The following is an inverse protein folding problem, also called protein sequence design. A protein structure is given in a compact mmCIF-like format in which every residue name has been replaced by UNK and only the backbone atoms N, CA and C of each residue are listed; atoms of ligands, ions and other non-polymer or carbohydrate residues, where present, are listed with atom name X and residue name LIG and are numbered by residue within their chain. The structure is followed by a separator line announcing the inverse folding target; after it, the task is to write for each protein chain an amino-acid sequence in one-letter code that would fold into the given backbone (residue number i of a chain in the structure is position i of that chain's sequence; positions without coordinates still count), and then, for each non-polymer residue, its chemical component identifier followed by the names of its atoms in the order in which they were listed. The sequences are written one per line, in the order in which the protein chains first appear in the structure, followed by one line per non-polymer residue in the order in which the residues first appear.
data_IF_208787933671
#
_entry.id   IF_208787933671
#
_cell.length_a   1.000
_cell.length_b   1.000
_cell.length_c   1.000
_cell.angle_alpha   90.00
_cell.angle_beta   90.00
_cell.angle_gamma   90.00
#
_symmetry.space_group_name_H-M   'P 1'
#
loop_
_entity.id
_entity.type
_entity.pdbx_description
1 polymer ?
#
# COMPACT_ATOMS: atom_id res chain seq x y z
N UNK A 1 42.78 7.20 42.25
CA UNK A 1 42.61 8.18 41.03
C UNK A 1 42.33 7.90 40.21
N UNK A 2 40.92 8.27 39.73
CA UNK A 2 40.28 8.05 38.17
C UNK A 2 40.72 8.58 37.24
N UNK A 3 40.43 7.79 35.61
CA UNK A 3 40.72 8.55 34.15
C UNK A 3 41.22 7.64 33.21
N UNK A 4 41.09 6.90 32.29
CA UNK A 4 39.54 7.26 31.05
C UNK A 4 39.30 6.01 30.44
N UNK A 5 37.97 6.34 30.15
CA UNK A 5 37.60 5.14 29.19
C UNK A 5 36.59 6.76 28.37
N UNK A 6 37.00 6.46 26.72
CA UNK A 6 36.24 6.46 26.16
C UNK A 6 36.58 6.87 24.33
N UNK A 7 35.60 5.79 23.41
CA UNK A 7 35.34 6.28 22.14
C UNK A 7 35.48 4.91 21.03
N UNK A 8 34.52 4.02 21.27
CA UNK A 8 34.54 3.37 20.25
C UNK A 8 32.47 2.97 20.18
N UNK A 9 32.14 4.45 19.73
CA UNK A 9 30.86 4.66 19.62
C UNK A 9 30.58 5.62 18.58
N UNK A 10 30.34 5.24 17.21
CA UNK A 10 30.16 6.20 16.17
C UNK A 10 29.86 5.62 15.15
N UNK A 11 30.08 4.47 14.41
CA UNK A 11 29.83 3.80 13.09
C UNK A 11 28.74 3.09 12.87
N UNK A 12 28.08 3.15 13.66
CA UNK A 12 26.56 1.80 13.67
C UNK A 12 25.47 2.75 13.40
N UNK A 13 25.46 3.75 14.01
CA UNK A 13 24.27 4.96 14.19
C UNK A 13 24.09 5.71 12.57
N UNK A 14 25.01 5.97 11.89
CA UNK A 14 24.60 6.24 10.62
C UNK A 14 24.76 5.49 9.99
N UNK A 15 24.71 4.59 9.51
CA UNK A 15 24.25 3.29 8.12
C UNK A 15 22.84 2.75 8.55
N UNK A 16 21.82 3.03 9.90
CA UNK A 16 20.78 2.77 9.90
C UNK A 16 19.85 3.82 9.39
N UNK A 17 20.22 5.03 9.18
CA UNK A 17 20.17 6.47 8.93
C UNK A 17 19.89 6.47 7.54
N UNK A 18 20.48 6.25 6.92
CA UNK A 18 20.22 5.86 5.36
C UNK A 18 18.85 5.10 4.62
N UNK A 19 18.62 4.08 5.59
CA UNK A 19 17.65 3.23 5.24
C UNK A 19 16.49 3.35 6.18
N UNK A 20 16.51 3.92 7.40
CA UNK A 20 15.12 4.71 8.16
C UNK A 20 14.94 6.02 7.27
N UNK A 21 16.06 6.86 6.45
CA UNK A 21 15.53 8.22 5.33
C UNK A 21 14.89 8.04 4.68
N UNK A 22 15.19 6.89 3.53
CA UNK A 22 14.70 6.48 2.70
C UNK A 22 13.14 5.92 2.86
N UNK A 23 13.03 5.26 3.50
CA UNK A 23 11.41 5.22 3.75
C UNK A 23 10.47 6.12 4.82
N UNK A 24 10.94 7.10 5.85
CA UNK A 24 10.66 7.69 6.15
C UNK A 24 10.53 8.83 5.07
N UNK A 25 10.71 9.44 4.19
CA UNK A 25 9.83 9.92 3.28
C UNK A 25 8.54 9.76 2.53
N UNK A 26 8.66 8.71 2.12
CA UNK A 26 7.12 7.79 1.70
C UNK A 26 6.10 8.09 3.04
N UNK A 27 6.27 7.06 3.81
CA UNK A 27 5.59 6.90 5.14
C UNK A 27 5.17 8.56 6.15
N UNK A 28 6.38 9.87 6.03
CA UNK A 28 5.77 11.01 6.23
C UNK A 28 5.49 11.73 5.56
N UNK A 29 5.15 11.47 4.04
CA UNK A 29 4.41 12.11 2.99
C UNK A 29 3.15 11.51 3.29
N UNK A 30 3.14 10.27 3.53
CA UNK A 30 2.23 9.39 3.36
C UNK A 30 1.30 9.83 4.80
N UNK A 31 1.92 10.25 6.10
CA UNK A 31 1.13 10.76 7.42
C UNK A 31 0.70 11.81 7.27
N UNK A 32 1.73 13.00 6.01
CA UNK A 32 1.43 14.24 5.82
C UNK A 32 -0.11 14.23 5.10
N UNK A 33 0.02 13.33 4.22
CA UNK A 33 -1.07 13.46 3.35
C UNK A 33 -2.85 12.94 3.96
N UNK A 34 -2.14 12.33 5.26
CA UNK A 34 -3.59 11.51 5.54
C UNK A 34 -4.12 12.49 7.45
N UNK A 35 -2.53 13.27 7.29
CA UNK A 35 -3.38 14.27 8.37
C UNK A 35 -4.08 15.61 7.78
N UNK A 36 -3.62 16.01 6.17
CA UNK A 36 -4.47 16.54 5.22
C UNK A 36 -5.67 16.49 4.76
N UNK A 37 -6.34 14.70 4.80
CA UNK A 37 -7.64 14.41 4.71
C UNK A 37 -8.14 14.73 5.89
N UNK A 38 -7.71 14.33 7.09
CA UNK A 38 -8.11 14.97 8.18
C UNK A 38 -8.51 15.90 8.37
N UNK A 39 -7.20 16.63 8.25
CA UNK A 39 -7.80 18.16 8.47
C UNK A 39 -8.65 19.07 7.74
N UNK A 40 -8.56 18.51 6.94
CA UNK A 40 -10.21 19.33 5.96
C UNK A 40 -11.07 18.17 5.78
N UNK A 41 -11.62 17.64 7.08
CA UNK A 41 -12.74 17.08 6.82
C UNK A 41 -13.23 17.64 8.20
N UNK A 42 -12.35 17.98 9.09
CA UNK A 42 -12.61 18.14 10.37
C UNK A 42 -12.90 19.84 10.60
N UNK A 43 -13.29 20.63 9.44
CA UNK A 43 -13.78 21.71 9.71
C UNK A 43 -15.18 21.52 10.32
N UNK A 44 -15.82 22.53 11.09
CA UNK A 44 -17.08 22.31 11.84
C UNK A 44 -17.75 22.81 10.70
N UNK A 45 -18.99 22.41 11.01
CA UNK A 45 -20.15 22.61 9.75
C UNK A 45 -21.19 23.60 10.97
N UNK A 46 -20.92 24.88 11.06
CA UNK A 46 -21.47 25.66 11.48
C UNK A 46 -21.23 27.07 11.37
N UNK A 47 -22.01 28.19 10.60
CA UNK A 47 -22.31 29.52 10.60
C UNK A 47 -21.68 30.87 10.24
N UNK A 48 -21.85 30.93 8.62
CA UNK A 48 -22.13 32.33 8.34
C UNK A 48 -21.04 32.62 7.87
N UNK A 49 -21.18 33.04 6.29
CA UNK A 49 -20.57 34.57 5.34
C UNK A 49 -19.72 35.64 6.07
N UNK A 50 -18.59 35.19 5.28
CA UNK A 50 -18.17 36.93 4.15
C UNK A 50 -17.55 37.04 3.48
N UNK A 51 -17.96 37.40 2.65
CA UNK A 51 -17.54 37.50 1.11
C UNK A 51 -15.84 38.33 1.27
N UNK A 52 -15.22 36.79 0.04
CA UNK A 52 -13.81 38.06 -0.82
C UNK A 52 -14.18 37.39 -1.81
N UNK A 53 -14.57 37.93 -3.09
CA UNK A 53 -14.29 37.79 -3.93
C UNK A 53 -13.38 38.45 -4.68
N UNK A 54 -12.46 37.95 -5.32
CA UNK A 54 -11.07 38.46 -6.05
C UNK A 54 -10.62 37.50 -6.76
N UNK A 55 -11.08 37.50 -8.42
CA UNK A 55 -9.99 36.93 -9.50
C UNK A 55 -9.21 35.69 -9.18
N UNK A 56 -8.90 35.12 -10.00
CA UNK A 56 -8.64 34.99 -11.47
C UNK A 56 -8.57 33.30 -12.54
N UNK A 57 -9.35 33.37 -13.55
CA UNK A 57 -10.20 32.53 -14.22
C UNK A 57 -8.55 32.36 -14.91
N UNK A 58 -8.05 31.38 -14.72
CA UNK A 58 -7.14 30.70 -15.62
C UNK A 58 -7.24 28.71 -16.06
N UNK A 59 -8.12 28.67 -17.12
CA UNK A 59 -7.94 26.97 -17.87
C UNK A 59 -6.47 27.32 -17.85
N UNK A 60 -5.54 26.21 -17.48
CA UNK A 60 -4.49 25.93 -18.02
C UNK A 60 -4.39 24.14 -18.04
N UNK A 61 -5.02 23.79 -18.70
CA UNK A 61 -5.21 22.43 -19.51
C UNK A 61 -3.87 21.63 -19.51
N UNK A 62 -2.56 21.52 -18.08
CA UNK A 62 -1.42 21.04 -18.11
C UNK A 62 -1.51 19.36 -17.48
N UNK A 63 -0.89 18.96 -18.66
CA UNK A 63 -0.32 17.42 -18.30
C UNK A 63 -0.31 17.42 -17.23
N UNK A 64 -0.50 16.47 -16.18
CA UNK A 64 -0.40 15.94 -14.66
C UNK A 64 1.08 15.38 -14.73
N UNK A 65 1.96 16.16 -14.12
CA UNK A 65 3.27 15.40 -14.12
C UNK A 65 3.45 14.32 -13.00
N UNK A 66 2.69 14.35 -12.34
CA UNK A 66 2.90 13.42 -10.72
C UNK A 66 2.42 12.26 -11.74
N UNK A 67 2.05 11.90 -12.23
CA UNK A 67 1.93 10.74 -12.78
C UNK A 67 3.26 9.88 -13.82
N UNK A 68 3.81 10.83 -14.44
CA UNK A 68 5.33 10.50 -15.17
C UNK A 68 6.21 10.56 -14.24
N UNK A 69 5.82 11.20 -12.97
CA UNK A 69 6.59 10.90 -11.74
C UNK A 69 6.58 9.66 -10.97
N UNK A 70 5.55 8.97 -11.14
CA UNK A 70 4.93 7.74 -10.22
C UNK A 70 5.97 6.64 -11.18
N UNK A 71 5.88 6.30 -12.65
CA UNK A 71 7.07 5.81 -13.09
C UNK A 71 8.59 5.92 -12.69
N UNK A 72 8.49 7.27 -12.82
CA UNK A 72 9.72 7.70 -12.60
C UNK A 72 10.56 7.40 -10.98
N UNK A 73 9.28 7.64 -10.22
CA UNK A 73 9.84 7.32 -8.89
C UNK A 73 9.85 5.87 -8.55
N UNK A 74 8.75 5.04 -9.18
CA UNK A 74 9.09 3.46 -9.39
C UNK A 74 10.26 2.98 -9.42
N UNK A 75 11.13 3.53 -10.84
CA UNK A 75 12.13 3.18 -11.55
C UNK A 75 13.45 3.86 -10.50
N UNK A 76 13.22 5.59 -10.00
CA UNK A 76 14.24 5.56 -9.02
C UNK A 76 14.19 4.53 -7.54
N UNK A 77 13.34 4.12 -7.09
CA UNK A 77 13.29 3.65 -6.09
C UNK A 77 14.08 1.95 -6.68
N UNK A 78 13.91 1.53 -7.63
CA UNK A 78 14.82 0.36 -8.48
C UNK A 78 16.01 0.92 -8.72
N UNK A 79 16.22 1.78 -9.26
CA UNK A 79 17.71 2.63 -9.34
C UNK A 79 18.56 2.99 -7.99
N UNK A 80 17.75 3.61 -7.20
CA UNK A 80 18.64 3.98 -6.00
C UNK A 80 19.52 2.36 -4.97
N UNK A 81 18.78 1.33 -5.22
CA UNK A 81 19.49 0.15 -4.51
C UNK A 81 20.40 -0.10 -5.95
N UNK A 82 20.57 -0.21 -7.01
CA UNK A 82 21.92 -0.62 -8.00
C UNK A 82 22.99 0.23 -7.55
N UNK A 83 23.28 -0.45 -6.45
CA UNK A 83 24.56 0.48 -5.52
C UNK A 83 25.94 -0.13 -6.61
N UNK A 84 26.59 1.05 -7.21
CA UNK A 84 27.56 1.43 -7.97
C UNK A 84 28.10 2.28 -7.13
N UNK A 85 28.63 1.92 -6.38
CA UNK A 85 29.57 3.07 -5.21
C UNK A 85 30.94 2.29 -5.57
N UNK A 86 31.71 3.23 -6.50
CA UNK A 86 33.24 2.76 -6.83
C UNK A 86 33.52 3.79 -6.21
N UNK A 87 34.25 4.00 -4.83
CA UNK A 87 35.58 4.81 -4.43
C UNK A 87 36.46 3.94 -4.49
N UNK A 88 37.44 3.45 -5.70
CA UNK A 88 38.90 2.63 -5.68
C UNK A 88 39.60 3.29 -6.36
N UNK A 89 40.45 3.84 -5.51
CA UNK A 89 41.99 4.81 -5.77
C UNK A 89 42.51 3.59 -6.97
N UNK A 90 42.68 4.10 -8.47
CA UNK A 90 43.57 3.43 -9.08
C UNK A 90 45.26 3.88 -9.46
N UNK A 91 45.61 3.04 -8.74
CA UNK A 91 47.22 2.80 -8.82
C UNK A 91 47.12 2.38 -10.32
N UNK A 92 48.15 2.91 -10.93
CA UNK A 92 48.71 1.74 -12.36
C UNK A 92 48.70 1.07 -12.76
N UNK A 93 48.61 -0.44 -13.40
CA UNK A 93 48.92 -0.64 -14.29
C UNK A 93 48.43 -1.70 -14.79
N UNK A 94 48.26 -2.13 -16.41
CA UNK A 94 47.94 -3.38 -16.92
C UNK A 94 46.97 -4.12 -16.73
N UNK A 95 45.41 -3.56 -17.70
CA UNK A 95 44.94 -4.75 -18.52
C UNK A 95 44.18 -4.23 -19.49
N UNK A 96 44.94 -3.72 -20.41
CA UNK A 96 44.45 -4.02 -21.58
C UNK A 96 44.73 -5.45 -22.13
N UNK A 97 43.45 -5.83 -22.91
CA UNK A 97 43.15 -7.33 -23.80
C UNK A 97 42.19 -8.37 -23.43
N UNK A 98 41.28 -8.13 -22.16
CA UNK A 98 39.75 -8.50 -22.58
C UNK A 98 38.79 -7.56 -22.50
N UNK A 99 38.69 -6.30 -22.72
CA UNK A 99 37.24 -5.54 -22.97
C UNK A 99 37.19 -5.03 -24.43
N UNK A 100 36.87 -6.10 -25.24
CA UNK A 100 35.74 -5.67 -26.16
C UNK A 100 34.65 -6.26 -26.91
N UNK A 101 34.23 -7.84 -25.88
CA UNK A 101 33.03 -8.53 -26.31
C UNK A 101 32.14 -8.57 -25.61
N UNK A 102 32.25 -7.90 -24.23
CA UNK A 102 31.12 -7.50 -22.88
C UNK A 102 30.72 -6.51 -22.82
N UNK A 103 31.32 -5.55 -23.49
CA UNK A 103 30.44 -3.95 -23.22
C UNK A 103 29.34 -3.71 -24.28
N UNK A 104 29.48 -4.65 -25.65
CA UNK A 104 28.21 -4.02 -26.41
C UNK A 104 27.31 -4.93 -26.01
N UNK A 105 27.40 -5.84 -25.42
CA UNK A 105 25.66 -6.44 -24.97
C UNK A 105 25.58 -5.64 -23.46
N UNK A 106 26.27 -5.32 -22.64
CA UNK A 106 25.91 -4.63 -21.53
C UNK A 106 25.22 -3.45 -21.71
N UNK A 107 25.87 -2.80 -22.74
CA UNK A 107 24.92 -1.35 -23.52
C UNK A 107 23.92 -1.49 -24.29
N UNK A 108 24.40 -2.28 -24.92
CA UNK A 108 22.69 -2.90 -25.73
C UNK A 108 21.47 -3.10 -24.70
N UNK A 109 21.65 -4.25 -23.67
CA UNK A 109 20.76 -4.42 -22.82
C UNK A 109 20.34 -2.78 -22.10
N UNK A 110 21.06 -2.15 -21.94
CA UNK A 110 21.03 -1.04 -20.92
C UNK A 110 20.02 -0.18 -21.73
N UNK A 111 20.60 0.07 -23.32
CA UNK A 111 19.98 1.05 -24.23
C UNK A 111 18.23 0.25 -24.51
N UNK A 112 18.21 -0.83 -24.82
CA UNK A 112 16.72 -1.54 -24.87
C UNK A 112 15.42 -0.98 -23.50
N UNK A 113 16.50 -1.58 -22.44
CA UNK A 113 15.97 -1.03 -21.10
C UNK A 113 15.58 0.00 -21.04
N UNK A 114 16.17 0.90 -21.55
CA UNK A 114 16.17 2.72 -21.23
C UNK A 114 15.25 3.42 -22.38
N UNK A 115 14.68 2.53 -23.67
CA UNK A 115 14.34 2.66 -24.75
C UNK A 115 12.93 2.27 -24.57
N UNK A 116 12.76 0.79 -23.54
CA UNK A 116 11.04 0.12 -23.40
C UNK A 116 10.68 0.93 -22.43
N UNK A 117 11.56 1.51 -21.31
CA UNK A 117 10.78 2.07 -20.02
C UNK A 117 10.19 3.99 -20.43
N UNK A 118 11.18 4.14 -21.47
CA UNK A 118 11.10 5.74 -22.35
C UNK A 118 9.47 5.18 -23.18
N UNK A 119 9.65 4.14 -23.81
CA UNK A 119 8.19 3.98 -24.63
C UNK A 119 6.79 4.05 -23.60
N UNK A 120 6.75 2.98 -22.71
CA UNK A 120 6.17 2.63 -21.50
C UNK A 120 5.75 4.17 -21.34
N UNK A 121 6.70 5.18 -21.01
CA UNK A 121 6.42 6.54 -19.97
C UNK A 121 5.35 7.16 -21.14
N UNK A 122 6.05 6.81 -22.01
CA UNK A 122 5.38 8.17 -23.45
C UNK A 122 3.78 7.80 -23.47
N UNK A 123 3.72 5.72 -23.64
CA UNK A 123 2.19 5.79 -23.86
C UNK A 123 1.59 5.90 -22.47
N UNK A 124 2.01 5.55 -21.33
CA UNK A 124 0.80 5.89 -19.86
C UNK A 124 1.07 7.39 -20.10
N UNK A 125 2.37 8.66 -20.45
CA UNK A 125 1.80 9.86 -20.12
C UNK A 125 0.68 10.72 -21.60
N UNK A 126 0.94 9.77 -22.64
CA UNK A 126 -0.41 10.12 -23.34
C UNK A 126 -1.75 9.52 -23.24
N UNK A 127 -2.11 8.82 -22.41
CA UNK A 127 -3.68 8.51 -22.23
C UNK A 127 -3.68 9.62 -21.32
N UNK A 128 -5.16 9.85 -21.46
CA UNK A 128 -5.83 10.70 -20.94
C UNK A 128 -6.69 10.42 -19.91
N UNK A 129 -6.08 10.18 -18.24
CA UNK A 129 -6.54 9.91 -17.31
C UNK A 129 -7.70 10.23 -16.57
N UNK A 130 -8.03 11.63 -17.23
CA UNK A 130 -9.16 12.00 -16.74
C UNK A 130 -10.54 12.24 -18.20
N UNK A 131 -10.36 11.36 -19.04
CA UNK A 131 -11.34 10.88 -19.42
C UNK A 131 -12.44 10.30 -18.70
N UNK A 132 -13.93 10.44 -19.22
CA UNK A 132 -15.34 9.92 -17.86
C UNK A 132 -15.34 9.09 -18.97
N UNK A 133 -16.19 7.72 -18.71
CA UNK A 133 -17.15 7.01 -19.19
C UNK A 133 -17.90 6.18 -18.49
N UNK A 134 -18.95 5.56 -18.90
CA UNK A 134 -19.60 4.61 -18.03
C UNK A 134 -18.94 3.10 -17.92
N UNK A 135 -19.22 2.70 -16.16
CA UNK A 135 -18.39 1.43 -16.44
C UNK A 135 -18.81 0.85 -17.49
N UNK A 136 -18.27 -0.54 -17.59
CA UNK A 136 -18.57 -1.46 -18.66
C UNK A 136 -17.86 -2.75 -18.06
N UNK A 137 -18.34 -3.69 -18.48
CA UNK A 137 -18.20 -5.11 -18.28
C UNK A 137 -16.59 -5.32 -19.05
N UNK A 138 -16.46 -4.67 -20.24
CA UNK A 138 -15.58 -4.53 -21.24
C UNK A 138 -13.97 -4.36 -20.27
N UNK A 139 -14.52 -3.69 -19.49
CA UNK A 139 -13.30 -2.74 -18.42
C UNK A 139 -13.02 -4.20 -17.62
N UNK A 140 -13.45 -5.04 -17.41
CA UNK A 140 -12.50 -6.38 -16.56
C UNK A 140 -11.90 -7.03 -17.40
N UNK A 141 -11.42 -6.82 -18.72
CA UNK A 141 -10.65 -7.80 -19.32
C UNK A 141 -9.44 -6.89 -18.85
N UNK A 142 -8.80 -5.92 -18.75
CA UNK A 142 -7.49 -5.80 -17.86
C UNK A 142 -7.44 -6.25 -16.99
N UNK A 143 -8.10 -6.78 -15.67
CA UNK A 143 -7.84 -7.64 -14.10
C UNK A 143 -6.96 -9.06 -14.53
N UNK A 144 -7.52 -9.81 -15.61
CA UNK A 144 -6.24 -10.72 -15.92
C UNK A 144 -5.15 -10.40 -15.89
N UNK A 145 -4.65 -9.24 -16.70
CA UNK A 145 -3.33 -8.58 -16.99
C UNK A 145 -2.57 -8.74 -15.45
N UNK A 146 -3.65 -7.65 -14.08
CA UNK A 146 -3.11 -7.55 -12.87
C UNK A 146 -3.05 -8.69 -12.06
N UNK A 147 -4.07 -9.53 -12.24
CA UNK A 147 -3.97 -11.16 -11.46
C UNK A 147 -2.72 -11.61 -12.27
N UNK A 148 -1.99 -11.74 -13.21
CA UNK A 148 -0.38 -12.41 -13.65
C UNK A 148 0.55 -11.55 -13.17
N UNK A 149 0.41 -9.95 -13.38
CA UNK A 149 1.40 -9.08 -13.01
C UNK A 149 1.64 -9.65 -11.77
N UNK A 150 0.89 -9.46 -10.48
CA UNK A 150 1.30 -8.90 -9.63
C UNK A 150 2.49 -10.68 -8.59
N UNK A 151 1.73 -11.57 -8.70
CA UNK A 151 3.16 -13.00 -8.48
C UNK A 151 4.02 -13.03 -9.56
N UNK A 152 3.98 -12.18 -10.62
CA UNK A 152 4.78 -12.38 -11.69
C UNK A 152 6.04 -11.22 -10.51
N UNK A 153 5.66 -10.04 -10.85
CA UNK A 153 6.82 -9.20 -10.31
C UNK A 153 7.21 -9.72 -8.62
N UNK A 154 6.46 -10.40 -7.62
CA UNK A 154 6.41 -10.73 -6.54
C UNK A 154 7.95 -11.93 -6.87
N UNK A 155 7.70 -12.88 -7.94
CA UNK A 155 9.06 -13.66 -8.03
C UNK A 155 10.15 -12.86 -8.35
N UNK A 156 9.69 -11.86 -9.13
CA UNK A 156 11.63 -11.29 -9.26
C UNK A 156 11.70 -10.36 -7.94
N UNK A 157 10.66 -9.69 -7.36
CA UNK A 157 11.59 -9.19 -6.46
C UNK A 157 11.72 -9.90 -5.11
N UNK A 158 11.16 -11.00 -5.13
CA UNK A 158 11.81 -12.23 -4.27
C UNK A 158 13.10 -12.75 -4.41
N UNK A 159 13.17 -12.78 -5.61
CA UNK A 159 14.47 -13.17 -6.24
C UNK A 159 15.93 -12.12 -6.14
N UNK A 160 16.13 -11.07 -6.78
CA UNK A 160 16.84 -10.48 -6.80
C UNK A 160 16.39 -9.15 -6.09
N UNK A 161 16.05 -8.82 -5.24
CA UNK A 161 15.66 -7.29 -4.28
C UNK A 161 15.62 -8.38 -2.51
N UNK A 162 14.14 -8.96 -2.50
CA UNK A 162 14.00 -9.00 -1.05
C UNK A 162 14.72 -10.42 -0.19
N UNK A 163 15.21 -11.38 -1.05
CA UNK A 163 16.14 -12.44 -0.45
C UNK A 163 17.69 -11.61 -0.20
N UNK A 164 17.66 -10.83 -0.98
CA UNK A 164 19.61 -10.18 -0.52
C UNK A 164 19.11 -9.20 0.82
N UNK A 165 18.05 -8.04 0.85
CA UNK A 165 17.87 -7.43 1.74
C UNK A 165 17.85 -8.28 2.90
N UNK A 166 16.62 -9.17 2.96
CA UNK A 166 16.26 -9.92 4.18
C UNK A 166 17.97 -10.55 5.00
N UNK A 167 18.55 -10.81 3.98
CA UNK A 167 20.07 -11.68 4.20
C UNK A 167 20.86 -10.89 5.26
N UNK A 168 20.89 -9.57 4.38
CA UNK A 168 21.71 -8.54 4.87
C UNK A 168 20.89 -7.93 6.27
N UNK A 169 20.02 -7.46 6.32
CA UNK A 169 19.50 -7.15 7.44
C UNK A 169 19.23 -7.99 8.77
N UNK A 170 18.63 -9.26 8.28
CA UNK A 170 18.83 -10.36 9.31
C UNK A 170 20.33 -11.16 9.99
N UNK A 171 21.15 -11.06 9.13
CA UNK A 171 22.46 -11.77 9.36
C UNK A 171 23.70 -10.94 9.36
N UNK A 172 23.79 -9.90 9.24
CA UNK A 172 24.63 -8.53 8.91
C UNK A 172 25.70 -8.86 8.17
N UNK A 173 26.95 -8.08 7.70
CA UNK A 173 28.02 -8.39 7.15
C UNK A 173 28.65 -9.41 7.32
N UNK A 174 28.82 -9.99 8.77
CA UNK A 174 29.72 -10.96 9.38
C UNK A 174 29.82 -12.49 9.16
N UNK A 175 28.44 -13.06 8.95
CA UNK A 175 27.92 -14.46 8.90
C UNK A 175 27.52 -14.94 7.73
N UNK A 176 28.68 -14.60 6.19
CA UNK A 176 28.38 -15.37 4.89
C UNK A 176 28.83 -16.78 5.12
N UNK A 177 29.55 -17.62 6.07
CA UNK A 177 29.60 -19.07 5.95
C UNK A 177 29.42 -19.21 7.32
N UNK A 178 28.25 -20.20 7.56
CA UNK A 178 28.19 -20.99 8.79
C UNK A 178 26.86 -22.19 7.78
N UNK A 179 27.77 -23.37 7.53
CA UNK A 179 27.26 -24.58 6.48
C UNK A 179 25.71 -25.16 6.07
N UNK A 180 25.15 -24.75 8.13
CA UNK A 180 23.54 -25.21 8.76
C UNK A 180 23.05 -23.52 8.39
N UNK A 181 22.13 -23.49 7.20
CA UNK A 181 20.99 -22.46 7.40
C UNK A 181 19.68 -23.20 7.93
N UNK A 182 19.86 -22.90 9.65
CA UNK A 182 19.32 -23.88 10.70
C UNK A 182 17.45 -23.19 10.10
N UNK A 183 16.54 -24.24 10.13
CA UNK A 183 15.46 -23.83 9.52
C UNK A 183 14.72 -22.22 10.01
N UNK A 184 14.73 -22.37 10.86
CA UNK A 184 14.98 -21.25 11.69
C UNK A 184 15.11 -19.84 11.12
N UNK A 185 16.15 -19.99 10.55
CA UNK A 185 16.78 -18.77 9.46
C UNK A 185 15.68 -18.67 8.11
N UNK A 186 15.85 -20.14 7.54
CA UNK A 186 15.24 -19.71 6.21
C UNK A 186 13.43 -19.39 6.69
N UNK A 187 13.13 -19.92 7.68
CA UNK A 187 11.54 -19.72 8.26
C UNK A 187 11.66 -18.15 8.37
N UNK A 188 12.20 -17.48 8.68
CA UNK A 188 12.84 -15.65 9.43
C UNK A 188 12.83 -15.01 8.08
N UNK A 189 13.59 -15.57 7.20
CA UNK A 189 14.18 -15.02 5.59
C UNK A 189 12.86 -14.93 4.85
N UNK A 190 11.73 -16.31 5.00
CA UNK A 190 10.29 -16.28 4.38
C UNK A 190 9.15 -15.04 4.78
N UNK A 191 9.50 -15.08 6.09
CA UNK A 191 8.15 -14.02 6.52
C UNK A 191 8.60 -12.92 6.03
N UNK A 192 9.91 -12.63 6.37
CA UNK A 192 10.33 -11.32 5.87
C UNK A 192 10.07 -11.04 4.20
N UNK A 193 10.30 -12.00 3.64
CA UNK A 193 9.95 -11.72 2.12
C UNK A 193 8.39 -11.78 1.71
N UNK A 194 7.80 -12.24 2.34
CA UNK A 194 6.26 -12.56 2.52
C UNK A 194 5.66 -10.69 2.98
N UNK A 195 6.26 -10.42 4.06
CA UNK A 195 5.89 -9.22 4.55
C UNK A 195 6.40 -8.14 3.74
N UNK A 196 7.88 -7.93 2.85
CA UNK A 196 8.17 -7.28 2.33
C UNK A 196 7.26 -7.18 0.71
N UNK A 197 6.78 -8.04 0.21
CA UNK A 197 6.36 -7.92 -0.92
C UNK A 197 4.74 -7.20 -0.05
N UNK A 198 3.97 -7.69 0.81
CA UNK A 198 2.66 -6.82 1.03
C UNK A 198 3.36 -5.75 1.46
N UNK A 199 4.39 -4.96 1.72
CA UNK A 199 4.73 -3.89 2.14
C UNK A 199 4.93 -2.89 0.71
N UNK A 200 5.43 -3.37 -0.29
CA UNK A 200 5.44 -2.77 -1.14
C UNK A 200 3.85 -2.64 -2.07
N UNK A 201 3.22 -4.06 -2.14
CA UNK A 201 1.98 -3.89 -2.88
C UNK A 201 1.14 -2.50 -1.80
N UNK A 202 0.73 -2.72 -0.59
CA UNK A 202 0.25 -1.72 -0.09
C UNK A 202 0.73 -0.27 -0.48
N UNK A 203 1.90 -0.02 -0.53
CA UNK A 203 2.32 1.24 -0.51
C UNK A 203 2.33 1.68 -2.06
N UNK A 204 2.37 0.88 -3.01
CA UNK A 204 2.42 1.22 -4.51
C UNK A 204 0.43 1.37 -4.49
N UNK A 205 0.36 0.58 -4.03
CA UNK A 205 -1.86 0.41 -3.60
C UNK A 205 -2.15 2.04 -3.01
N UNK A 206 -1.32 2.36 -2.15
CA UNK A 206 -2.10 3.65 -1.35
C UNK A 206 -1.46 4.62 -2.51
N UNK A 207 -0.38 4.93 -2.69
CA UNK A 207 0.06 6.38 -3.59
C UNK A 207 -0.76 6.33 -4.57
N UNK A 208 -1.29 5.10 -5.43
CA UNK A 208 -2.11 5.03 -6.13
C UNK A 208 -3.48 5.46 -5.65
N UNK A 209 -4.01 5.46 -5.22
CA UNK A 209 -5.25 5.62 -4.55
C UNK A 209 -5.25 6.95 -4.10
N UNK A 210 -4.32 7.61 -3.27
CA UNK A 210 -3.83 8.98 -3.50
C UNK A 210 -4.00 9.91 -4.40
N UNK A 211 -3.02 9.22 -5.47
CA UNK A 211 -3.18 10.22 -6.71
C UNK A 211 -4.45 10.12 -7.58
N UNK A 212 -5.48 9.04 -7.45
CA UNK A 212 -6.72 9.15 -8.33
C UNK A 212 -7.43 9.52 -7.70
N UNK A 213 -7.74 10.13 -6.14
CA UNK A 213 -8.55 10.86 -5.20
C UNK A 213 -8.52 11.85 -4.86
N UNK A 214 -7.12 12.58 -4.67
CA UNK A 214 -6.92 13.58 -3.73
C UNK A 214 -7.77 14.98 -4.73
N UNK A 215 -7.67 14.94 -6.05
CA UNK A 215 -8.07 16.07 -7.07
C UNK A 215 -9.89 15.68 -6.99
N UNK A 216 -10.11 15.17 -6.29
CA UNK A 216 -12.01 14.72 -7.17
C UNK A 216 -12.88 15.23 -5.67
N UNK A 217 -13.95 16.02 -5.74
CA UNK A 217 -14.50 16.26 -5.00
C UNK A 217 -14.93 15.60 -3.36
N UNK A 218 -15.23 14.49 -3.96
CA UNK A 218 -15.82 13.21 -3.27
C UNK A 218 -14.45 13.00 -1.97
N UNK A 219 -13.16 13.36 -2.15
CA UNK A 219 -12.28 13.03 -1.34
C UNK A 219 -12.51 14.07 -0.15
N UNK A 220 -12.83 15.27 -0.20
CA UNK A 220 -13.39 15.95 1.05
C UNK A 220 -14.49 16.31 1.82
N UNK A 221 -15.35 15.98 0.87
CA UNK A 221 -17.32 15.41 1.21
C UNK A 221 -17.83 14.57 0.43
N UNK A 222 -18.32 13.80 1.63
CA UNK A 222 -19.28 12.47 1.29
C UNK A 222 -20.28 12.45 0.16
N UNK A 223 -20.62 13.69 0.07
CA UNK A 223 -22.42 14.30 -0.52
C UNK A 223 -21.84 13.79 -2.21
N UNK A 224 -20.27 14.06 -2.55
CA UNK A 224 -20.10 13.65 -3.83
C UNK A 224 -19.59 12.44 -4.20
N UNK A 225 -20.00 11.68 -3.08
CA UNK A 225 -20.27 10.18 -3.51
C UNK A 225 -21.36 10.19 -4.44
N UNK A 226 -22.15 10.50 -4.60
CA UNK A 226 -23.50 10.56 -4.72
C UNK A 226 -23.79 11.66 -5.78
N UNK A 227 -23.37 12.68 -5.92
CA UNK A 227 -23.65 13.60 -6.85
C UNK A 227 -22.09 13.93 -7.78
N UNK A 228 -22.58 14.35 -8.35
CA UNK A 228 -21.12 14.52 -9.78
C UNK A 228 -21.22 16.02 -10.11
N UNK A 229 -20.14 16.08 -11.07
CA UNK A 229 -20.32 17.26 -11.60
C UNK A 229 -21.68 17.26 -13.45
N UNK A 230 -22.58 18.40 -13.58
CA UNK A 230 -23.18 18.68 -13.90
C UNK A 230 -24.70 17.74 -13.67
N UNK A 231 -25.14 16.69 -14.36
CA UNK A 231 -26.69 15.75 -14.40
C UNK A 231 -26.16 14.69 -13.79
N UNK A 232 -24.87 14.40 -13.42
CA UNK A 232 -24.73 13.36 -12.66
C UNK A 232 -24.80 12.91 -11.29
N UNK A 233 -25.64 11.80 -10.80
CA UNK A 233 -26.31 11.64 -10.02
C UNK A 233 -26.13 10.11 -9.64
N UNK A 234 -25.96 9.35 -8.66
CA UNK A 234 -25.95 8.18 -8.46
C UNK A 234 -27.76 7.38 -8.79
N UNK A 235 -28.28 6.30 -9.62
CA UNK A 235 -27.05 5.45 -9.95
C UNK A 235 -26.73 6.05 -11.10
N UNK A 236 -27.01 7.25 -12.17
CA UNK A 236 -26.05 7.37 -13.38
C UNK A 236 -24.80 8.28 -13.23
N UNK A 237 -23.72 7.65 -12.58
CA UNK A 237 -22.75 8.17 -12.87
C UNK A 237 -21.16 7.50 -14.26
N UNK A 238 -21.11 8.64 -14.55
CA UNK A 238 -19.11 8.24 -14.72
C UNK A 238 -18.23 7.85 -13.95
N UNK A 239 -17.26 7.27 -14.87
CA UNK A 239 -15.78 6.82 -13.94
C UNK A 239 -15.05 7.42 -14.90
N UNK A 240 -14.01 8.25 -14.56
CA UNK A 240 -12.74 8.60 -14.88
C UNK A 240 -11.60 7.41 -15.27
N UNK A 241 -11.09 7.05 -15.96
CA UNK A 241 -10.16 6.45 -16.61
C UNK A 241 -8.92 6.04 -15.46
N UNK A 242 -8.38 7.15 -14.43
CA UNK A 242 -8.22 6.90 -13.56
C UNK A 242 -8.66 6.09 -12.28
N UNK A 243 -9.69 6.55 -12.12
CA UNK A 243 -10.68 5.42 -11.43
C UNK A 243 -11.10 4.02 -11.21
N UNK A 244 -10.82 3.80 -13.14
CA UNK A 244 -11.19 2.07 -13.34
C UNK A 244 -9.67 2.12 -13.10
N UNK A 245 -8.81 2.55 -13.60
CA UNK A 245 -7.11 2.17 -13.28
C UNK A 245 -7.13 1.23 -12.09
N UNK A 246 -7.31 2.45 -11.30
CA UNK A 246 -7.03 2.20 -9.29
C UNK A 246 -8.34 0.54 -8.89
N UNK A 247 -9.70 0.88 -9.21
CA UNK A 247 -10.32 -0.39 -9.42
C UNK A 247 -9.68 -2.20 -10.11
N UNK A 248 -9.11 -1.87 -11.40
CA UNK A 248 -8.54 -2.94 -11.93
C UNK A 248 -7.60 -3.27 -11.31
N UNK A 249 -6.33 -2.78 -10.99
CA UNK A 249 -5.25 -2.91 -9.70
C UNK A 249 -5.65 -3.51 -8.47
N UNK A 250 -6.27 -2.90 -7.85
CA UNK A 250 -6.38 -3.68 -6.62
C UNK A 250 -7.52 -4.87 -7.02
N UNK A 251 -8.24 -5.13 -7.58
CA UNK A 251 -9.24 -6.20 -8.07
C UNK A 251 -8.23 -7.38 -8.14
N UNK A 252 -7.25 -7.16 -9.44
CA UNK A 252 -6.57 -7.93 -9.67
C UNK A 252 -5.63 -8.56 -8.28
N UNK A 253 -5.20 -7.38 -7.63
CA UNK A 253 -3.75 -8.12 -6.21
C UNK A 253 -5.30 -8.50 -5.33
N UNK A 254 -6.30 -8.39 -5.28
CA UNK A 254 -7.41 -8.90 -4.19
C UNK A 254 -7.37 -10.56 -4.83
N UNK A 255 -7.98 -10.74 -6.02
CA UNK A 255 -7.90 -12.06 -6.92
C UNK A 255 -6.98 -12.68 -6.55
N UNK A 256 -5.80 -12.38 -7.01
CA UNK A 256 -4.44 -12.88 -6.93
C UNK A 256 -3.80 -13.31 -5.30
N UNK A 257 -4.58 -12.41 -4.34
CA UNK A 257 -4.29 -12.54 -2.89
C UNK A 257 -5.44 -14.15 -2.32
N UNK A 258 -6.03 -13.99 -2.61
CA UNK A 258 -6.56 -15.41 -2.10
C UNK A 258 -6.06 -16.50 -2.92
N UNK A 259 -5.90 -16.60 -3.95
CA UNK A 259 -4.92 -17.87 -4.37
C UNK A 259 -4.03 -17.88 -4.05
N UNK A 260 -2.95 -16.55 -3.24
CA UNK A 260 -1.75 -16.66 -2.51
C UNK A 260 -2.10 -17.04 -1.28
N UNK A 261 -3.21 -17.11 -0.24
CA UNK A 261 -3.60 -17.13 0.85
C UNK A 261 -3.83 -18.74 0.32
N UNK A 262 -4.21 -19.20 -0.24
CA UNK A 262 -4.71 -20.91 -0.20
C UNK A 262 -3.42 -21.58 -0.72
N UNK A 263 -2.76 -21.40 -1.46
CA UNK A 263 -1.54 -22.47 -2.14
C UNK A 263 -0.26 -21.87 -1.64
N UNK A 264 0.13 -20.65 -1.58
CA UNK A 264 1.02 -20.11 -1.36
C UNK A 264 1.50 -19.21 -0.28
N UNK A 265 0.62 -18.59 0.72
CA UNK A 265 0.72 -17.88 1.89
C UNK A 265 1.22 -18.98 3.75
N UNK A 266 1.74 -18.60 4.48
CA UNK A 266 1.39 -19.32 6.14
C UNK A 266 0.24 -19.35 6.45
N UNK A 267 -0.11 -20.69 6.75
CA UNK A 267 -1.61 -20.37 7.01
C UNK A 267 -1.18 -19.86 8.63
N UNK A 268 -1.86 -19.28 9.16
CA UNK A 268 -1.79 -18.71 10.42
C UNK A 268 -3.18 -19.12 10.84
N UNK A 269 -3.55 -19.29 12.55
CA UNK A 269 -4.60 -19.23 13.84
C UNK A 269 -5.88 -18.05 13.11
N UNK A 270 -5.62 -17.15 12.71
CA UNK A 270 -6.60 -16.43 12.13
C UNK A 270 -6.70 -16.09 10.24
N UNK A 271 -6.37 -18.18 9.84
CA UNK A 271 -6.38 -17.87 8.56
C UNK A 271 -8.01 -17.53 7.91
N UNK A 272 -8.86 -18.35 8.90
CA UNK A 272 -10.69 -18.29 8.14
C UNK A 272 -11.12 -16.93 8.51
N UNK A 273 -10.66 -16.45 9.35
CA UNK A 273 -11.36 -14.63 9.41
C UNK A 273 -10.62 -13.61 8.49
N UNK A 274 -8.94 -13.79 8.01
CA UNK A 274 -8.30 -13.41 7.06
C UNK A 274 -8.90 -13.62 5.21
N UNK A 275 -9.16 -14.72 5.25
CA UNK A 275 -9.56 -15.34 3.81
C UNK A 275 -11.36 -14.64 3.80
N UNK A 276 -12.12 -14.99 4.69
CA UNK A 276 -13.25 -14.03 5.04
C UNK A 276 -13.23 -12.65 4.64
N UNK A 277 -12.37 -12.37 5.27
CA UNK A 277 -11.95 -10.41 4.30
C UNK A 277 -11.96 -10.54 3.16
N UNK A 278 -10.48 -11.47 2.43
CA UNK A 278 -10.35 -11.12 1.55
C UNK A 278 -11.61 -11.73 0.42
N UNK A 279 -12.22 -12.45 0.75
CA UNK A 279 -13.60 -13.23 -0.08
C UNK A 279 -14.16 -11.34 0.22
N UNK A 280 -15.33 -11.38 1.22
CA UNK A 280 -15.62 -9.93 1.28
C UNK A 280 -15.21 -8.72 0.71
N UNK A 281 -14.11 -8.45 0.79
CA UNK A 281 -12.92 -7.13 0.06
C UNK A 281 -13.48 -7.46 -1.26
N UNK A 282 -13.24 -8.46 -1.79
CA UNK A 282 -13.08 -8.88 -3.55
C UNK A 282 -14.93 -8.76 -3.58
N UNK A 283 -15.81 -9.07 -3.29
CA UNK A 283 -16.96 -8.46 -3.65
C UNK A 283 -16.94 -7.61 -3.89
N UNK A 284 -16.79 -6.39 -2.63
CA UNK A 284 -16.90 -5.53 -2.77
C UNK A 284 -16.54 -4.73 -3.55
N UNK A 285 -14.93 -4.84 -3.75
CA UNK A 285 -14.42 -4.07 -5.18
C UNK A 285 -15.18 -4.83 -6.56
N UNK A 286 -15.88 -5.86 -6.66
CA UNK A 286 -16.78 -6.15 -8.04
C UNK A 286 -18.24 -5.60 -7.94
N UNK A 287 -18.67 -5.66 -6.66
CA UNK A 287 -19.86 -4.86 -6.50
C UNK A 287 -19.84 -3.08 -6.52
N UNK A 288 -19.23 -2.61 -6.03
CA UNK A 288 -19.19 -1.36 -6.03
C UNK A 288 -18.92 -0.93 -7.42
N UNK A 289 -17.99 -1.92 -8.10
CA UNK A 289 -17.58 -0.56 -9.57
C UNK A 289 -18.98 -1.20 -10.37
N UNK A 290 -19.53 -2.63 -10.44
CA UNK A 290 -20.66 -3.18 -11.09
C UNK A 290 -21.69 -1.96 -10.89
N UNK A 291 -22.12 -1.82 -9.38
CA UNK A 291 -23.35 -0.75 -8.85
C UNK A 291 -23.04 0.61 -8.96
N UNK A 292 -22.03 1.18 -9.30
CA UNK A 292 -21.50 2.49 -9.18
C UNK A 292 -21.56 3.28 -8.21
N UNK A 293 -21.09 2.29 -6.92
CA UNK A 293 -20.27 2.64 -6.45
C UNK A 293 -18.99 3.32 -6.09
N UNK A 294 -17.95 3.23 -7.12
CA UNK A 294 -16.49 3.27 -7.01
C UNK A 294 -16.07 4.43 -6.82
N UNK A 295 -17.12 5.80 -6.28
CA UNK A 295 -16.63 6.58 -5.86
C UNK A 295 -16.05 6.56 -4.40
N UNK A 296 -16.72 5.91 -3.56
CA UNK A 296 -16.94 5.36 -2.30
C UNK A 296 -15.66 4.28 -1.95
N UNK A 297 -15.76 3.50 -3.06
CA UNK A 297 -14.99 2.38 -2.79
C UNK A 297 -13.49 2.72 -3.01
N UNK A 298 -13.14 3.72 -3.76
CA UNK A 298 -11.87 4.38 -3.92
C UNK A 298 -11.54 4.89 -2.97
N UNK A 299 -12.17 5.41 -1.93
CA UNK A 299 -12.14 6.09 -0.06
C UNK A 299 -11.56 5.04 0.51
N UNK A 300 -12.62 3.77 0.32
CA UNK A 300 -12.58 2.83 1.03
C UNK A 300 -11.14 2.20 0.90
N UNK A 301 -10.41 1.66 -0.26
CA UNK A 301 -9.20 1.32 -0.29
C UNK A 301 -8.27 2.04 0.18
N UNK A 302 -7.74 3.46 -0.43
CA UNK A 302 -7.00 4.27 0.60
C UNK A 302 -7.25 4.09 2.22
N UNK A 303 -8.47 4.09 2.51
CA UNK A 303 -8.35 4.02 4.07
C UNK A 303 -7.68 2.98 4.76
N UNK A 304 -8.07 1.66 3.91
CA UNK A 304 -7.27 0.49 4.24
C UNK A 304 -5.98 0.25 3.95
N UNK A 305 -5.45 0.63 2.64
CA UNK A 305 -3.96 -0.03 2.79
C UNK A 305 -3.21 1.02 3.23
N UNK A 306 -3.60 2.07 3.34
CA UNK A 306 -2.54 3.12 4.49
C UNK A 306 -1.87 2.66 6.05
N UNK A 307 -3.33 1.59 6.33
CA UNK A 307 -2.65 1.25 8.05
C UNK A 307 -1.92 -0.08 8.00
N UNK A 308 -1.87 -0.80 6.40
CA UNK A 308 -1.05 -2.22 6.73
C UNK A 308 0.16 -1.59 6.20
N UNK A 309 0.59 -0.88 5.76
CA UNK A 309 2.10 -0.32 5.24
C UNK A 309 2.88 -0.47 6.43
N UNK A 310 2.18 0.33 7.97
CA UNK A 310 3.20 0.02 8.88
C UNK A 310 2.75 -1.09 9.46
N UNK A 311 2.17 -2.00 9.49
CA UNK A 311 1.77 -3.28 9.84
C UNK A 311 2.68 -4.07 9.45
N UNK A 312 3.54 -3.97 7.83
CA UNK A 312 4.38 -4.65 7.21
C UNK A 312 6.10 -4.22 7.52
N UNK A 313 5.80 -2.81 7.55
CA UNK A 313 7.09 -2.45 7.71
C UNK A 313 7.51 -3.14 9.92
N UNK A 314 6.48 -3.14 10.34
CA UNK A 314 6.85 -3.48 11.80
C UNK A 314 7.32 -4.86 11.59
N UNK A 315 6.84 -5.60 11.32
CA UNK A 315 7.14 -7.14 10.71
C UNK A 315 8.32 -7.37 10.35
N UNK A 316 8.48 -6.74 8.91
CA UNK A 316 9.77 -6.73 8.70
C UNK A 316 10.97 -6.01 9.35
N UNK A 317 11.14 -5.39 10.26
CA UNK A 317 11.86 -4.65 11.46
C UNK A 317 11.63 -5.52 12.35
N UNK A 318 10.83 -6.12 12.88
CA UNK A 318 10.99 -7.62 13.91
C UNK A 318 11.89 -8.39 13.47
N UNK A 319 11.48 -9.41 12.61
CA UNK A 319 12.50 -10.50 12.00
C UNK A 319 13.73 -9.77 11.79
N UNK A 320 14.09 -8.23 11.41
CA UNK A 320 15.89 -8.23 11.01
C UNK A 320 16.16 -8.00 12.48
N UNK A 321 15.61 -7.95 13.85
CA UNK A 321 15.69 -7.30 15.13
C UNK A 321 15.81 -6.10 15.29
N UNK A 322 15.34 -5.25 14.44
CA UNK A 322 15.61 -4.02 14.80
C UNK A 322 14.37 -3.28 15.78
N UNK A 323 14.29 -3.92 17.08
CA UNK A 323 13.59 -3.60 17.65
C UNK A 323 12.92 -2.11 18.18
N UNK A 324 13.81 -1.29 17.93
CA UNK A 324 13.15 0.27 18.50
C UNK A 324 12.22 0.75 16.99
N UNK A 325 12.27 0.43 15.22
CA UNK A 325 12.33 0.50 14.78
C UNK A 325 10.22 -0.46 14.65
N UNK A 326 10.21 -1.74 14.97
CA UNK A 326 9.41 -2.75 15.01
C UNK A 326 8.68 -1.83 16.37
N UNK A 327 8.84 -1.05 17.31
CA UNK A 327 8.10 -0.71 18.08
C UNK A 327 7.28 0.27 17.88
N UNK A 328 8.33 1.51 17.27
CA UNK A 328 7.83 2.71 16.37
C UNK A 328 6.54 2.23 15.45
N UNK A 329 6.63 1.22 14.38
CA UNK A 329 6.04 0.79 13.88
C UNK A 329 4.42 0.04 14.19
N UNK A 330 4.92 -0.60 14.87
CA UNK A 330 3.46 -0.82 15.86
C UNK A 330 2.70 0.29 16.51
N UNK A 331 3.27 0.74 17.07
CA UNK A 331 2.55 2.05 17.54
C UNK A 331 2.09 3.45 16.84
N UNK A 332 2.19 3.26 15.28
CA UNK A 332 1.89 3.78 14.23
C UNK A 332 0.55 3.41 13.54
N UNK A 333 1.03 1.68 13.35
CA UNK A 333 0.15 1.07 13.61
C UNK A 333 -1.13 1.19 13.70
N UNK A 334 -0.98 1.02 15.44
CA UNK A 334 -1.82 0.65 16.11
C UNK A 334 -3.26 2.33 15.80
N UNK A 335 -2.20 3.27 15.95
CA UNK A 335 -2.66 4.77 15.79
C UNK A 335 -3.59 5.03 14.39
N UNK A 336 -3.32 4.41 13.26
CA UNK A 336 -3.81 4.76 12.21
C UNK A 336 -5.15 3.81 12.17
N UNK A 337 -4.71 2.67 12.70
CA UNK A 337 -6.22 1.79 12.62
C UNK A 337 -7.23 2.49 13.55
N UNK A 338 -6.73 2.79 14.38
CA UNK A 338 -8.04 3.28 15.15
C UNK A 338 -8.65 4.69 14.34
N UNK A 339 -7.81 5.79 13.85
CA UNK A 339 -8.17 6.77 13.36
C UNK A 339 -9.02 6.40 11.97
N UNK A 340 -8.43 5.76 10.96
CA UNK A 340 -9.03 5.52 9.62
C UNK A 340 -9.94 4.73 9.71
N UNK A 341 -10.06 3.14 10.33
CA UNK A 341 -10.93 1.94 9.98
C UNK A 341 -11.96 2.22 11.33
N UNK A 342 -11.52 2.46 12.43
CA UNK A 342 -12.37 2.74 13.85
C UNK A 342 -13.19 4.01 14.05
N UNK A 343 -12.55 5.32 12.98
CA UNK A 343 -13.63 6.32 13.34
C UNK A 343 -13.40 6.50 11.69
N UNK A 344 -12.44 7.03 10.87
CA UNK A 344 -13.38 7.45 9.34
C UNK A 344 -14.44 6.68 8.44
N UNK A 345 -13.58 5.03 8.76
CA UNK A 345 -14.75 4.60 8.09
C UNK A 345 -16.54 4.67 8.76
N UNK A 346 -16.60 4.22 9.66
CA UNK A 346 -18.08 4.14 10.36
C UNK A 346 -18.82 5.26 10.65
N UNK A 347 -17.68 6.46 10.84
CA UNK A 347 -18.74 7.80 10.90
C UNK A 347 -18.54 8.70 9.72
N UNK A 348 -17.79 8.25 8.27
CA UNK A 348 -17.75 9.39 7.22
C UNK A 348 -18.51 8.25 5.95
N UNK A 349 -17.86 6.79 5.94
CA UNK A 349 -18.20 6.01 4.86
C UNK A 349 -19.72 5.89 5.10
N UNK A 350 -19.37 4.91 6.03
CA UNK A 350 -20.93 4.10 6.20
C UNK A 350 -21.64 4.96 6.68
N UNK A 351 -22.12 6.11 7.55
CA UNK A 351 -23.06 7.25 7.36
C UNK A 351 -23.36 7.35 5.92
N UNK A 352 -22.22 7.64 5.10
CA UNK A 352 -22.64 8.38 3.81
C UNK A 352 -23.55 7.33 2.78
N UNK A 353 -22.96 5.86 2.92
CA UNK A 353 -23.67 4.52 2.03
C UNK A 353 -25.29 4.12 3.22
N UNK A 354 -25.15 4.83 4.60
CA UNK A 354 -26.38 3.99 4.84
C UNK A 354 -27.61 5.42 5.04
N UNK A 355 -26.69 6.54 5.39
CA UNK A 355 -27.47 7.93 5.30
C UNK A 355 -28.02 8.70 4.08
N UNK A 356 -26.64 9.44 3.60
CA UNK A 356 -26.83 9.98 2.34
C UNK A 356 -27.12 9.93 1.17
N UNK A 357 -27.17 8.67 1.06
CA UNK A 357 -27.38 8.27 -0.29
C UNK A 357 -29.10 8.47 -0.15
N UNK A 358 -29.86 7.94 1.05
CA UNK A 358 -31.34 7.98 1.41
C UNK A 358 -31.95 9.04 0.84
N UNK A 359 -31.25 9.70 1.22
CA UNK A 359 -31.84 11.70 1.74
C UNK A 359 -31.16 12.45 -0.10
N UNK A 360 -30.38 11.39 -0.88
CA UNK A 360 -30.05 11.99 -2.43
C UNK A 360 -30.77 11.06 -3.16
N UNK A 361 -31.21 10.33 -3.23
CA UNK A 361 -31.79 9.36 -3.85
C UNK A 361 -33.84 8.91 -3.31
N UNK A 362 -34.29 9.29 -4.89
CA UNK A 362 -35.79 9.16 -4.85
C UNK A 362 -36.07 7.49 -4.91
N UNK A 363 -35.86 6.90 -3.95
CA UNK A 363 -36.27 5.33 -3.84
C UNK A 363 -37.21 4.75 -4.36
N UNK A 364 -38.40 6.05 -4.59
CA UNK A 364 -39.40 5.82 -5.25
C UNK A 364 -39.25 5.33 -7.22
N UNK A 365 -38.05 6.11 -7.66
CA UNK A 365 -38.29 5.99 -9.02
C UNK A 365 -37.78 4.77 -9.72
N UNK A 366 -36.39 3.79 -8.82
CA UNK A 366 -36.47 2.71 -8.76
C UNK A 366 -36.69 1.10 -7.79
N UNK A 367 -38.25 1.36 -7.64
CA UNK A 367 -38.65 0.51 -6.56
C UNK A 367 -38.11 -0.96 -6.32
N UNK A 368 -37.37 -1.82 -7.30
CA UNK A 368 -36.91 -2.92 -6.74
C UNK A 368 -35.28 -3.28 -6.95
N UNK A 369 -34.54 -2.83 -7.59
CA UNK A 369 -33.15 -2.93 -7.76
C UNK A 369 -32.43 -2.06 -7.20
N UNK A 370 -33.13 -0.54 -6.02
CA UNK A 370 -32.17 0.31 -5.50
C UNK A 370 -32.25 -0.02 -3.98
N UNK A 371 -33.31 -1.00 -3.95
CA UNK A 371 -32.69 -1.29 -2.43
C UNK A 371 -32.00 -2.56 -2.07
N UNK A 372 -32.44 -3.26 -2.76
CA UNK A 372 -30.92 -4.78 -2.87
C UNK A 372 -29.97 -4.19 -3.05
N UNK A 373 -29.73 -2.99 -3.82
CA UNK A 373 -28.29 -2.76 -4.18
C UNK A 373 -27.47 -1.97 -2.70
N UNK A 374 -28.62 -1.34 -1.91
CA UNK A 374 -28.41 -0.91 -1.11
C UNK A 374 -27.87 -1.58 0.01
N UNK A 375 -29.13 -2.63 0.44
CA UNK A 375 -28.43 -3.31 1.51
C UNK A 375 -27.56 -4.40 1.64
N UNK A 376 -27.25 -5.02 -0.27
CA UNK A 376 -25.90 -5.74 0.24
C UNK A 376 -24.83 -4.95 0.20
N UNK A 377 -24.40 -3.61 -0.31
CA UNK A 377 -23.24 -3.04 -0.06
C UNK A 377 -23.21 -2.77 1.45
N UNK A 378 -24.28 -2.21 1.84
CA UNK A 378 -24.07 -1.83 3.21
C UNK A 378 -23.71 -3.06 4.24
N UNK A 379 -24.45 -4.30 4.14
CA UNK A 379 -24.34 -5.53 4.94
C UNK A 379 -22.98 -5.62 4.80
N UNK A 380 -22.39 -5.74 3.51
CA UNK A 380 -21.16 -6.01 2.81
C UNK A 380 -19.95 -5.17 3.90
N UNK A 381 -20.30 -4.06 3.97
CA UNK A 381 -18.98 -3.26 4.36
C UNK A 381 -19.57 -2.75 6.22
N UNK A 382 -20.87 -3.09 6.60
CA UNK A 382 -21.18 -3.15 7.98
C UNK A 382 -19.58 -4.70 8.49
N UNK A 383 -19.71 -5.99 7.36
CA UNK A 383 -19.26 -7.13 7.36
C UNK A 383 -17.72 -6.77 8.23
N UNK A 384 -17.37 -5.49 7.35
CA UNK A 384 -15.96 -5.27 6.69
C UNK A 384 -15.33 -4.54 8.27
N UNK A 385 -16.30 -3.81 9.20
CA UNK A 385 -16.46 -3.35 10.37
C UNK A 385 -16.26 -3.98 11.40
N UNK A 386 -16.97 -4.96 11.76
CA UNK A 386 -17.01 -6.24 12.11
C UNK A 386 -15.72 -7.23 12.18
N UNK A 387 -15.10 -7.00 11.31
CA UNK A 387 -13.67 -7.61 11.09
C UNK A 387 -12.61 -6.88 11.77
N UNK A 388 -12.78 -5.78 11.67
CA UNK A 388 -11.98 -4.49 12.07
C UNK A 388 -12.21 -4.57 13.53
N UNK A 389 -13.03 -4.80 14.26
CA UNK A 389 -13.75 -4.45 15.76
C UNK A 389 -12.55 -5.60 16.02
N UNK A 390 -12.53 -6.66 15.67
CA UNK A 390 -12.09 -8.10 15.98
C UNK A 390 -10.37 -8.02 15.94
N UNK A 391 -10.21 -7.92 14.91
CA UNK A 391 -8.68 -7.49 15.01
C UNK A 391 -8.15 -6.29 15.84
N UNK A 392 -8.96 -4.87 16.02
CA UNK A 392 -9.19 -4.44 17.35
C UNK A 392 -8.62 -4.97 18.42
N UNK A 393 -9.54 -5.98 18.77
CA UNK A 393 -8.95 -6.61 19.98
C UNK A 393 -8.08 -7.51 20.28
N UNK A 394 -7.13 -7.99 19.11
CA UNK A 394 -5.93 -9.00 19.22
C UNK A 394 -5.13 -7.48 19.41
N UNK A 395 -4.96 -6.23 18.36
CA UNK A 395 -3.78 -5.47 18.42
C UNK A 395 -3.96 -4.55 19.97
N UNK A 396 -4.96 -4.39 20.60
CA UNK A 396 -5.26 -3.85 21.90
C UNK A 396 -4.68 -4.79 23.16
N UNK A 397 -4.86 -6.34 22.87
CA UNK A 397 -4.06 -7.32 23.67
C UNK A 397 -2.45 -7.19 23.21
N UNK A 398 -2.32 -6.91 22.05
CA UNK A 398 -0.82 -6.51 22.06
C UNK A 398 0.22 -5.61 22.65
N UNK A 399 -1.15 -4.42 22.62
CA UNK A 399 -0.33 -3.00 22.81
C UNK A 399 -0.20 -3.33 25.03
N UNK A 400 -1.50 -4.04 25.39
CA UNK A 400 -1.53 -3.66 26.64
C UNK A 400 -0.12 -4.93 27.16
N UNK A 401 0.34 -5.98 26.05
CA UNK A 401 1.27 -6.78 26.20
C UNK A 401 2.50 -5.76 25.93
N UNK A 402 2.73 -4.83 25.32
CA UNK A 402 3.90 -4.18 25.04
C UNK A 402 3.93 -3.66 26.31
N UNK A 403 3.10 -2.63 26.72
CA UNK A 403 2.93 -1.58 27.68
C UNK A 403 3.18 -2.34 28.70
N UNK A 404 3.09 -3.81 29.23
CA UNK A 404 3.43 -4.48 30.58
C UNK A 404 5.16 -5.09 30.50
N UNK A 405 5.77 -5.13 28.84
CA UNK A 405 7.24 -5.40 28.93
C UNK A 405 8.30 -4.18 28.44
N UNK A 406 7.53 -3.37 28.98
CA UNK A 406 8.40 -2.02 29.06
C UNK A 406 9.31 -1.58 27.80
N UNK A 407 7.74 -0.99 26.10
CA UNK A 407 8.03 -1.13 25.57
C UNK A 407 9.01 -2.18 24.03
N UNK A 408 8.71 -3.54 24.54
CA UNK A 408 9.46 -4.50 23.91
C UNK A 408 7.97 -5.31 22.73
N UNK A 409 8.14 -4.94 21.53
CA UNK A 409 7.42 -5.88 20.83
C UNK A 409 7.02 -7.32 21.21
N UNK A 410 6.13 -7.82 21.79
CA UNK A 410 5.90 -9.39 21.75
C UNK A 410 5.84 -10.00 20.31
N UNK A 411 5.69 -11.36 20.87
CA UNK A 411 4.97 -12.28 19.78
C UNK A 411 3.74 -12.34 19.40
N UNK A 412 3.50 -11.95 17.86
CA UNK A 412 2.25 -12.45 17.41
C UNK A 412 1.19 -13.35 17.58
N UNK A 413 0.12 -13.07 18.71
CA UNK A 413 -0.39 -13.25 18.92
C UNK A 413 -1.31 -14.65 18.55
N UNK A 414 -1.27 -14.70 17.36
CA UNK A 414 -1.54 -15.21 15.86
C UNK A 414 -0.61 -15.81 15.39
N UNK A 415 0.46 -16.02 15.53
CA UNK A 415 1.78 -16.83 15.26
C UNK A 415 2.22 -17.73 16.25
N UNK A 416 1.07 -18.12 17.67
CA UNK A 416 1.56 -19.42 18.05
C UNK A 416 1.33 -20.68 17.58
N UNK A 417 0.61 -20.53 16.94
CA UNK A 417 -0.44 -22.56 16.22
C UNK A 417 1.13 -22.48 15.09
N UNK A 418 1.88 -21.73 14.83
CA UNK A 418 2.76 -22.26 13.96
C UNK A 418 4.16 -23.02 14.15
N UNK A 419 4.16 -23.69 15.74
CA UNK A 419 5.56 -24.38 15.48
C UNK A 419 4.33 -25.89 16.52
N UNK A 420 3.51 -26.22 16.67
CA UNK A 420 2.67 -27.20 16.58
C UNK A 420 2.54 -28.07 15.33
N UNK A 421 2.81 -27.58 14.33
CA UNK A 421 2.57 -28.96 13.34
C UNK A 421 4.06 -29.26 13.16
N UNK A 422 4.95 -29.02 13.57
CA UNK A 422 6.44 -29.88 13.15
C UNK A 422 7.31 -30.98 14.60
N UNK A 423 6.07 -30.92 15.15
CA UNK A 423 6.12 -31.97 16.64
C UNK A 423 5.78 -33.90 16.48
N UNK A 424 4.67 -33.76 15.31
CA UNK A 424 4.51 -35.13 14.31
C UNK A 424 4.89 -35.30 13.27
N UNK A 425 6.60 -35.63 13.00
CA UNK A 425 7.15 -36.29 11.81
C UNK A 425 7.77 -36.99 12.13
#
# INVERSE_FOLDING_TARGET
MVKDSTKTEDVCTTKMDDVTTSLAWPVMWLVTQQRRMMWQVTQPRSTTWWHVELFEDRHDVGTNPLLSHFASAAITYICMFDGRSKKGRVGENNEQVIKKKTGVGVARVQLEDRVCSARIIKVVSSMDWEQESYPQYEDFVVLPFFIIFFPTVRYFLDRFVFEKVGRRLIFGKGMQVVVNETEERKKKIRKFKESAWKCVYFLSAEIFAVAVTYNEPWFTNTKYFWQGPGDQAWPDQKYKLKLKGLYMYAGGFYTYSIFALIFWETRRSDFGVSMGHHVVSSILIMLSYVLRFARVGSVVLALHDATDVFLEVGKMSKYSGAEKLASCSFVLFVLFWILLRLIYFPFWILWSTSYEIIQVFDMEEHKVDGPIYYYVFNSLLFSLLVLHIYWWVLMFRMLVGQIKAGGQVSEDVRSDSEDEDLHED
#
